data_IF_001513697048
#
_entry.id   IF_001513697048
#
_cell.length_a   1.000
_cell.length_b   1.000
_cell.length_c   1.000
_cell.angle_alpha   90.00
_cell.angle_beta   90.00
_cell.angle_gamma   90.00
#
_symmetry.space_group_name_H-M   'P 1'
#
loop_
_entity.id
_entity.type
_entity.pdbx_description
1 polymer ?
#
# COMPACT_ATOMS: atom_id res chain seq x y z
N UNK A 1 5.24 20.53 -21.26
CA UNK A 1 5.45 18.81 -20.94
C UNK A 1 4.17 18.42 -20.59
N UNK A 2 3.44 17.01 -20.96
CA UNK A 2 1.90 16.25 -20.93
C UNK A 2 2.35 15.04 -20.59
N UNK A 3 1.96 15.24 -19.10
CA UNK A 3 1.85 14.13 -17.99
C UNK A 3 0.79 13.06 -18.03
N UNK A 4 0.24 11.80 -18.31
CA UNK A 4 -1.23 11.61 -17.95
C UNK A 4 -0.20 9.94 -17.13
N UNK A 5 -1.39 10.00 -16.30
CA UNK A 5 -1.24 9.15 -15.20
C UNK A 5 -2.52 7.89 -15.31
N UNK A 6 -2.46 6.74 -15.88
CA UNK A 6 -3.41 5.83 -16.07
C UNK A 6 -4.01 4.79 -14.51
N UNK A 7 -4.90 5.23 -14.68
CA UNK A 7 -5.50 4.90 -13.21
C UNK A 7 -6.86 3.59 -13.35
N UNK A 8 -6.07 1.91 -13.72
CA UNK A 8 -7.42 0.93 -13.79
C UNK A 8 -7.61 0.53 -12.30
N UNK A 9 -7.37 0.97 -11.32
CA UNK A 9 -7.14 0.70 -9.94
C UNK A 9 -7.28 2.22 -8.32
N UNK A 10 -8.21 2.50 -8.26
CA UNK A 10 -8.23 3.54 -7.36
C UNK A 10 -6.66 3.40 -6.44
N UNK A 11 -6.38 2.13 -5.86
CA UNK A 11 -5.13 1.95 -5.25
C UNK A 11 -3.86 2.94 -5.68
N UNK A 12 -3.66 2.90 -7.08
CA UNK A 12 -2.78 3.58 -7.41
C UNK A 12 -2.74 5.20 -7.14
N UNK A 13 -3.66 5.69 -6.62
CA UNK A 13 -3.51 7.13 -6.44
C UNK A 13 -2.47 7.59 -5.38
N UNK A 14 -2.50 6.42 -4.12
CA UNK A 14 -1.45 6.85 -3.25
C UNK A 14 -0.51 7.39 -3.77
N UNK A 15 0.22 6.59 -4.45
CA UNK A 15 1.63 6.47 -5.33
C UNK A 15 1.91 7.23 -6.33
N UNK A 16 0.86 8.23 -6.71
CA UNK A 16 0.30 9.05 -8.08
C UNK A 16 0.73 10.50 -7.42
N UNK A 17 -0.38 10.61 -6.04
CA UNK A 17 -0.67 11.88 -5.60
C UNK A 17 0.51 12.57 -5.30
N UNK A 18 1.31 12.31 -4.51
CA UNK A 18 2.37 13.02 -4.22
C UNK A 18 3.80 13.62 -5.32
N UNK A 19 3.48 12.52 -6.84
CA UNK A 19 4.54 12.66 -7.83
C UNK A 19 3.66 13.49 -8.74
N UNK A 20 2.21 14.15 -8.69
CA UNK A 20 1.31 15.00 -8.97
C UNK A 20 1.21 16.27 -8.38
N UNK A 21 1.75 15.99 -7.30
CA UNK A 21 1.95 17.43 -5.93
C UNK A 21 3.01 18.25 -7.17
N UNK A 22 4.10 16.81 -7.04
CA UNK A 22 5.33 17.52 -7.28
C UNK A 22 5.56 18.63 -8.72
N UNK A 23 5.35 17.15 -9.60
CA UNK A 23 5.16 17.95 -11.14
C UNK A 23 3.90 18.86 -11.15
N UNK A 24 2.94 19.26 -10.45
CA UNK A 24 2.02 20.15 -10.37
C UNK A 24 2.84 21.85 -10.13
N UNK A 25 3.61 21.80 -8.77
CA UNK A 25 4.62 23.03 -8.75
C UNK A 25 5.57 23.20 -9.34
N UNK A 26 6.07 22.02 -10.33
CA UNK A 26 6.95 22.81 -11.62
C UNK A 26 6.16 23.22 -12.85
N UNK A 27 4.59 23.38 -12.76
CA UNK A 27 3.83 23.78 -14.02
C UNK A 27 3.75 22.88 -15.34
N UNK A 28 3.60 21.89 -15.23
CA UNK A 28 3.56 21.00 -15.94
C UNK A 28 2.20 20.12 -16.32
N UNK A 29 1.82 20.07 -17.70
CA UNK A 29 0.30 19.65 -17.87
C UNK A 29 -0.28 18.26 -17.42
N UNK A 30 -1.05 18.07 -16.58
CA UNK A 30 -1.06 16.96 -15.86
C UNK A 30 -2.62 16.39 -16.26
N UNK A 31 -2.53 15.04 -16.38
CA UNK A 31 -4.08 14.43 -16.55
C UNK A 31 -3.79 12.83 -15.74
N UNK A 32 -5.64 12.99 -15.39
CA UNK A 32 -5.27 10.96 -14.81
C UNK A 32 -6.43 10.40 -15.63
N UNK A 33 -5.90 9.52 -16.26
CA UNK A 33 -7.22 9.04 -17.24
C UNK A 33 -7.39 7.31 -15.91
N UNK A 34 -8.66 7.49 -15.66
CA UNK A 34 -9.74 6.72 -15.04
C UNK A 34 -10.24 5.47 -16.54
N UNK A 35 -10.12 4.00 -15.92
CA UNK A 35 -10.77 3.09 -16.70
C UNK A 35 -12.33 3.21 -16.47
N UNK A 36 -12.81 3.25 -15.50
CA UNK A 36 -14.05 3.68 -15.21
C UNK A 36 -14.49 5.01 -13.95
N UNK A 37 -15.76 5.23 -13.89
CA UNK A 37 -15.99 6.57 -12.89
C UNK A 37 -15.80 6.36 -11.90
N UNK A 38 -14.79 7.33 -11.38
CA UNK A 38 -14.15 7.45 -10.01
C UNK A 38 -15.42 7.85 -8.82
N UNK A 39 -15.34 7.62 -7.63
CA UNK A 39 -15.98 8.42 -6.70
C UNK A 39 -15.59 9.89 -6.85
N UNK A 40 -16.98 10.48 -6.43
CA UNK A 40 -17.30 11.93 -6.68
C UNK A 40 -15.87 12.77 -5.88
N UNK A 41 -16.01 12.24 -4.59
CA UNK A 41 -15.11 12.58 -3.84
C UNK A 41 -13.47 13.25 -4.41
N UNK A 42 -12.85 11.75 -4.88
CA UNK A 42 -11.93 11.64 -5.65
C UNK A 42 -11.61 12.47 -6.54
N UNK A 43 -12.90 12.62 -7.67
CA UNK A 43 -12.93 13.24 -8.56
C UNK A 43 -12.35 14.47 -8.49
N UNK A 44 -13.26 15.03 -7.12
CA UNK A 44 -12.99 16.56 -7.34
C UNK A 44 -12.00 16.77 -6.48
N UNK A 45 -11.22 16.29 -5.88
CA UNK A 45 -9.71 16.39 -5.00
C UNK A 45 -8.47 16.58 -6.68
N UNK A 46 -8.87 15.35 -7.44
CA UNK A 46 -7.84 15.64 -8.15
C UNK A 46 -7.86 16.34 -9.34
N UNK A 47 -9.20 16.97 -9.36
CA UNK A 47 -9.68 18.35 -10.62
C UNK A 47 -8.81 19.29 -10.10
N UNK A 48 -8.85 19.59 -8.90
CA UNK A 48 -8.01 20.54 -8.72
C UNK A 48 -6.50 21.24 -9.12
N UNK A 49 -6.13 19.24 -9.42
CA UNK A 49 -4.58 19.48 -9.75
C UNK A 49 -4.00 19.06 -11.14
N UNK A 50 -5.06 18.41 -12.14
CA UNK A 50 -5.20 17.54 -13.27
C UNK A 50 -6.38 17.30 -14.12
N UNK A 51 -6.50 17.48 -15.33
CA UNK A 51 -7.19 17.08 -15.98
C UNK A 51 -7.90 15.56 -15.57
N UNK A 52 -9.32 15.81 -15.78
CA UNK A 52 -9.84 14.03 -15.48
C UNK A 52 -10.34 13.84 -16.59
N UNK A 53 -10.01 12.43 -17.17
CA UNK A 53 -10.52 12.00 -18.46
C UNK A 53 -11.41 10.06 -17.89
N UNK A 54 -12.14 9.66 -18.37
CA UNK A 54 -12.84 8.90 -18.14
C UNK A 54 -12.94 7.99 -19.49
N UNK A 55 -12.14 6.60 -19.93
CA UNK A 55 -11.71 5.82 -20.72
C UNK A 55 -12.03 4.26 -20.19
N UNK A 56 -12.90 3.58 -21.26
CA UNK A 56 -13.06 2.13 -21.27
C UNK A 56 -11.73 1.98 -21.76
N UNK A 57 -11.29 0.79 -21.24
CA UNK A 57 -10.20 -0.19 -21.25
C UNK A 57 -10.10 -0.13 -23.16
N UNK A 58 -10.97 -0.64 -23.88
CA UNK A 58 -10.67 -0.93 -25.00
C UNK A 58 -10.77 0.13 -26.00
N UNK A 59 -10.63 1.47 -25.19
CA UNK A 59 -10.74 2.97 -25.73
C UNK A 59 -9.40 3.65 -25.82
N UNK A 60 -8.67 2.84 -24.90
CA UNK A 60 -7.00 3.54 -24.03
C UNK A 60 -5.94 3.77 -25.03
N UNK A 61 -5.38 3.07 -25.95
CA UNK A 61 -4.75 2.87 -27.13
C UNK A 61 -5.21 4.00 -28.17
N UNK A 62 -6.09 4.21 -28.11
CA UNK A 62 -6.81 5.58 -29.43
C UNK A 62 -6.25 6.93 -28.28
N UNK A 63 -7.11 7.03 -27.68
CA UNK A 63 -6.87 8.19 -26.73
C UNK A 63 -5.71 8.02 -26.59
N UNK A 64 -4.68 7.60 -26.23
CA UNK A 64 -3.55 7.74 -25.96
C UNK A 64 -2.61 8.39 -27.01
N UNK A 65 -2.81 7.78 -28.29
CA UNK A 65 -2.72 8.10 -29.72
C UNK A 65 -3.04 9.54 -29.88
N UNK A 66 -4.32 9.76 -29.85
CA UNK A 66 -4.71 11.12 -29.79
C UNK A 66 -3.99 12.56 -28.96
N UNK A 67 -4.13 11.76 -27.58
CA UNK A 67 -3.69 12.90 -26.61
C UNK A 67 -2.10 13.36 -27.20
N UNK A 68 -1.00 11.94 -27.69
CA UNK A 68 0.09 12.56 -27.86
C UNK A 68 0.92 13.20 -26.55
N UNK A 69 0.91 12.64 -25.18
CA UNK A 69 1.40 12.76 -23.56
C UNK A 69 3.13 12.56 -24.36
N UNK A 70 3.79 13.40 -23.75
CA UNK A 70 4.81 12.92 -23.53
C UNK A 70 5.37 11.72 -22.92
N UNK A 71 4.41 11.59 -21.92
CA UNK A 71 4.48 10.37 -20.59
C UNK A 71 3.09 9.78 -20.15
N UNK A 72 3.19 8.82 -20.17
CA UNK A 72 2.13 7.76 -19.63
C UNK A 72 2.71 7.07 -18.21
N UNK A 73 2.42 7.05 -17.40
CA UNK A 73 2.32 6.16 -15.78
C UNK A 73 1.59 5.54 -15.65
N UNK A 74 2.26 4.06 -15.32
CA UNK A 74 1.11 2.77 -15.59
C UNK A 74 1.90 2.87 -13.73
N UNK A 75 0.71 1.98 -12.99
CA UNK A 75 0.43 2.00 -11.63
C UNK A 75 0.96 0.33 -11.65
N UNK A 76 0.67 -0.58 -12.44
CA UNK A 76 1.18 -2.11 -12.87
C UNK A 76 2.06 -2.00 -14.40
N UNK A 77 1.92 -3.74 -14.04
CA UNK A 77 2.50 -4.10 -16.16
C UNK A 77 0.82 -3.57 -16.50
N UNK A 78 1.66 -3.38 -18.10
CA UNK A 78 0.69 -3.08 -18.99
C UNK A 78 1.16 -3.45 -20.66
N UNK A 79 0.64 -3.88 -21.72
CA UNK A 79 0.42 -4.02 -22.47
C UNK A 79 0.65 -2.90 -23.65
N UNK A 80 -0.04 -1.71 -23.13
CA UNK A 80 -0.68 -0.59 -23.72
C UNK A 80 0.56 -0.05 -24.58
N UNK A 81 1.50 0.20 -24.42
CA UNK A 81 2.96 0.95 -24.41
C UNK A 81 3.55 0.19 -25.97
N UNK A 82 3.43 -0.94 -25.75
CA UNK A 82 3.91 -1.95 -27.33
C UNK A 82 3.09 -1.67 -28.11
N UNK A 83 1.52 -1.05 -28.15
CA UNK A 83 0.66 -0.46 -29.21
C UNK A 83 0.76 0.89 -29.74
N UNK A 84 1.54 1.64 -28.42
CA UNK A 84 1.97 3.48 -29.20
C UNK A 84 2.82 3.04 -30.01
N UNK A 85 3.34 2.86 -30.29
CA UNK A 85 4.18 2.63 -31.60
C UNK A 85 5.67 4.00 -31.24
N UNK A 86 5.79 4.03 -29.98
CA UNK A 86 7.02 4.71 -29.56
C UNK A 86 6.38 6.39 -29.51
N UNK A 87 5.27 6.69 -30.08
CA UNK A 87 4.98 8.24 -29.59
C UNK A 87 4.74 8.90 -28.06
N UNK A 88 4.94 8.03 -27.20
CA UNK A 88 4.93 8.67 -25.56
C UNK A 88 5.90 7.77 -24.76
N UNK A 89 6.35 8.80 -24.26
CA UNK A 89 7.31 7.33 -23.50
C UNK A 89 6.84 7.13 -22.06
N UNK A 90 7.20 6.10 -21.75
CA UNK A 90 6.42 5.40 -20.58
C UNK A 90 7.01 4.92 -19.61
N UNK A 91 6.47 4.97 -18.00
CA UNK A 91 7.16 4.76 -16.71
C UNK A 91 5.97 3.79 -16.45
N UNK A 92 6.53 2.96 -15.37
CA UNK A 92 5.71 2.71 -13.82
C UNK A 92 6.38 2.88 -13.00
N UNK A 93 5.15 3.46 -11.51
CA UNK A 93 5.21 3.22 -10.42
C UNK A 93 4.60 2.31 -9.81
N UNK A 94 4.93 1.25 -9.39
CA UNK A 94 4.69 0.09 -8.76
C UNK A 94 3.73 -0.11 -7.60
N UNK A 95 2.42 -0.22 -7.74
CA UNK A 95 1.39 0.16 -6.21
C UNK A 95 1.69 -0.88 -4.71
N UNK A 96 2.97 -1.45 -4.95
CA UNK A 96 2.72 -2.72 -3.85
C UNK A 96 4.37 -2.70 -3.36
N UNK A 97 4.92 -3.11 -2.26
CA UNK A 97 6.34 -3.33 -1.90
C UNK A 97 6.40 -5.00 -1.25
N UNK A 98 7.55 -4.95 -0.96
CA UNK A 98 8.04 -6.54 0.03
C UNK A 98 8.13 -7.55 -1.36
N UNK A 99 8.25 -8.41 -0.59
CA UNK A 99 8.97 -9.99 -1.58
C UNK A 99 8.13 -10.47 -2.61
N UNK A 100 6.81 -10.13 -2.79
CA UNK A 100 5.46 -10.74 -3.62
C UNK A 100 6.24 -10.98 -5.00
N UNK A 101 6.30 -12.39 -5.31
CA UNK A 101 6.50 -12.51 -6.54
C UNK A 101 5.78 -11.65 -7.95
N UNK A 102 4.65 -11.62 -7.78
CA UNK A 102 4.27 -11.05 -8.65
C UNK A 102 4.59 -9.42 -8.97
N UNK A 103 5.24 -8.87 -7.35
CA UNK A 103 5.61 -7.42 -7.61
C UNK A 103 7.16 -7.01 -8.70
N UNK A 104 7.10 -8.89 -8.70
CA UNK A 104 8.73 -8.96 -9.40
C UNK A 104 8.28 -9.11 -11.04
N UNK A 105 7.65 -9.93 -10.82
CA UNK A 105 6.98 -10.81 -12.42
C UNK A 105 6.17 -9.47 -13.34
N UNK A 106 5.59 -8.57 -13.01
CA UNK A 106 5.14 -7.02 -13.21
C UNK A 106 6.15 -6.58 -14.34
N UNK A 107 7.58 -6.24 -13.88
CA UNK A 107 8.43 -5.66 -14.85
C UNK A 107 8.52 -6.05 -15.91
N UNK A 108 8.15 -7.82 -16.30
CA UNK A 108 8.12 -8.33 -17.53
C UNK A 108 7.00 -7.80 -18.62
N UNK A 109 7.15 -6.34 -19.18
CA UNK A 109 6.25 -5.88 -19.95
C UNK A 109 7.00 -4.89 -20.79
N UNK A 110 6.31 -4.28 -21.88
CA UNK A 110 7.00 -3.13 -22.69
C UNK A 110 6.91 -1.80 -21.76
N UNK A 111 6.78 -1.40 -21.25
CA UNK A 111 7.22 -0.58 -20.25
C UNK A 111 8.15 0.10 -20.31
N UNK A 112 9.16 1.36 -21.16
CA UNK A 112 10.15 1.94 -20.25
C UNK A 112 10.92 1.82 -19.37
N UNK A 113 10.68 2.58 -18.43
CA UNK A 113 11.05 2.91 -17.64
C UNK A 113 10.36 2.24 -16.10
N UNK A 114 11.10 2.08 -14.73
CA UNK A 114 10.30 1.48 -13.58
C UNK A 114 10.93 2.34 -12.56
N UNK A 115 9.99 2.93 -11.72
CA UNK A 115 10.78 3.60 -11.18
C UNK A 115 10.27 2.40 -9.50
N UNK A 116 11.79 2.15 -8.71
CA UNK A 116 12.09 1.11 -8.27
C UNK A 116 12.03 1.91 -6.59
N UNK A 117 11.94 1.25 -5.09
CA UNK A 117 12.14 1.67 -4.22
C UNK A 117 13.43 1.75 -3.61
N UNK A 118 14.26 0.57 -3.69
CA UNK A 118 15.39 0.38 -3.32
C UNK A 118 16.09 0.01 -4.52
N UNK A 119 17.49 0.10 -3.93
CA UNK A 119 18.97 -0.04 -4.86
C UNK A 119 19.07 -1.98 -4.87
N UNK A 120 18.65 -2.41 -3.47
CA UNK A 120 18.71 -4.03 -3.40
C UNK A 120 17.71 -4.61 -4.63
N UNK A 121 16.53 -3.92 -4.62
CA UNK A 121 15.47 -4.43 -5.75
C UNK A 121 15.76 -4.16 -6.90
N UNK A 122 16.33 -2.65 -6.96
CA UNK A 122 17.00 -2.85 -8.47
C UNK A 122 17.71 -3.54 -9.08
N UNK A 123 18.61 -4.36 -8.19
CA UNK A 123 19.88 -4.77 -9.02
C UNK A 123 19.31 -6.44 -8.75
N UNK A 124 18.10 -6.80 -8.07
CA UNK A 124 17.85 -8.22 -7.73
C UNK A 124 16.79 -7.81 -9.92
N UNK A 125 15.69 -6.97 -9.43
CA UNK A 125 15.32 -6.95 -11.44
C UNK A 125 16.22 -6.43 -12.16
N UNK A 126 16.86 -5.75 -12.05
CA UNK A 126 18.25 -6.09 -13.57
C UNK A 126 18.80 -7.51 -13.86
N UNK A 127 18.81 -8.23 -12.58
CA UNK A 127 19.51 -9.74 -12.98
C UNK A 127 18.54 -10.40 -13.38
N UNK A 128 17.58 -10.07 -12.99
CA UNK A 128 16.13 -10.95 -13.39
C UNK A 128 14.93 -10.13 -15.03
N UNK A 129 15.93 -9.51 -15.86
CA UNK A 129 15.29 -8.50 -16.42
C UNK A 129 16.27 -7.63 -16.99
N UNK A 130 17.75 -8.42 -17.72
CA UNK A 130 19.15 -7.38 -17.88
C UNK A 130 18.28 -6.07 -18.82
N UNK A 131 17.01 -6.32 -19.76
CA UNK A 131 16.95 -5.69 -21.29
C UNK A 131 15.91 -4.61 -20.61
N UNK A 132 15.75 -4.55 -19.50
CA UNK A 132 15.01 -3.37 -19.00
C UNK A 132 15.52 -2.29 -18.39
N UNK A 133 14.81 -1.36 -17.77
CA UNK A 133 15.41 -0.10 -17.54
C UNK A 133 14.63 0.41 -15.88
N UNK A 134 15.78 0.07 -14.75
CA UNK A 134 15.32 0.67 -13.22
C UNK A 134 15.85 1.51 -12.89
N UNK A 135 15.34 2.33 -12.46
CA UNK A 135 15.59 3.69 -11.36
C UNK A 135 15.15 4.02 -10.49
N UNK A 136 15.98 3.86 -9.26
CA UNK A 136 15.78 3.82 -7.44
C UNK A 136 15.63 5.28 -7.84
N UNK A 137 14.55 4.86 -6.97
CA UNK A 137 13.58 6.55 -6.22
C UNK A 137 13.39 6.72 -5.32
N UNK A 138 12.80 5.34 -4.36
CA UNK A 138 12.35 5.28 -3.13
C UNK A 138 10.95 5.19 -3.27
N UNK A 139 9.89 5.34 -2.58
CA UNK A 139 8.67 4.45 -2.40
C UNK A 139 7.83 6.07 -2.00
N UNK A 140 7.29 6.49 -3.27
CA UNK A 140 6.61 7.81 -3.66
C UNK A 140 5.41 8.01 -2.78
N UNK A 141 4.69 7.10 -2.27
CA UNK A 141 3.30 6.71 -1.65
C UNK A 141 3.54 7.04 0.16
N UNK A 142 4.86 6.98 1.29
CA UNK A 142 5.20 7.63 2.14
C UNK A 142 5.73 9.26 2.37
N UNK A 143 5.96 9.56 1.41
CA UNK A 143 6.49 11.44 1.24
C UNK A 143 5.80 11.94 1.88
N UNK A 144 4.24 12.15 2.09
CA UNK A 144 3.72 12.73 2.84
C UNK A 144 3.42 12.59 4.16
N UNK A 145 3.92 11.07 4.66
CA UNK A 145 3.73 10.87 5.99
C UNK A 145 5.22 11.65 6.66
N UNK A 146 6.01 11.17 5.87
CA UNK A 146 7.67 11.69 6.09
C UNK A 146 7.71 13.07 6.43
N UNK A 147 6.78 13.62 5.28
CA UNK A 147 7.31 15.27 4.87
C UNK A 147 5.96 15.76 6.27
N UNK A 148 5.44 14.99 7.10
CA UNK A 148 4.49 15.64 7.56
C UNK A 148 3.16 16.47 7.01
N UNK A 149 3.10 16.42 6.15
CA UNK A 149 2.04 16.89 5.35
C UNK A 149 1.05 16.25 4.86
N UNK A 150 0.85 14.99 5.49
CA UNK A 150 -0.83 14.33 5.22
C UNK A 150 -1.37 13.97 6.76
N UNK A 151 -2.69 14.79 6.83
CA UNK A 151 -3.13 14.72 8.37
C UNK A 151 -3.49 13.30 8.59
N UNK A 152 -3.05 13.04 9.97
CA UNK A 152 -3.57 11.99 10.56
C UNK A 152 -5.27 11.78 10.51
N UNK A 153 -5.57 10.72 11.12
CA UNK A 153 -7.28 10.55 11.67
C UNK A 153 -7.31 11.19 12.64
N UNK A 154 -8.32 12.21 13.12
CA UNK A 154 -8.83 12.97 13.93
C UNK A 154 -9.54 11.75 14.59
N UNK A 155 -8.57 11.74 16.12
CA UNK A 155 -8.94 10.17 16.91
C UNK A 155 -10.35 11.30 17.42
N UNK A 156 -10.04 12.52 18.33
CA UNK A 156 -11.25 12.83 18.68
C UNK A 156 -12.72 13.20 18.04
N UNK A 157 -12.42 13.64 16.92
CA UNK A 157 -13.51 13.60 15.84
C UNK A 157 -14.57 12.31 15.66
N UNK A 158 -13.51 11.36 15.98
CA UNK A 158 -13.98 9.63 16.13
C UNK A 158 -14.41 9.21 17.22
N UNK A 159 -14.73 9.77 18.10
CA UNK A 159 -15.05 9.73 19.47
C UNK A 159 -13.59 8.69 20.21
N UNK A 160 -12.66 8.54 19.71
CA UNK A 160 -11.56 7.84 20.71
C UNK A 160 -10.43 9.21 21.70
N UNK A 161 -9.82 8.68 22.39
CA UNK A 161 -9.12 9.22 23.34
C UNK A 161 -8.06 10.05 22.97
N UNK A 162 -8.07 10.92 22.47
CA UNK A 162 -6.39 11.41 22.14
C UNK A 162 -5.14 11.39 22.47
N UNK A 163 -5.33 10.90 24.30
CA UNK A 163 -4.42 10.51 25.55
C UNK A 163 -4.26 9.12 25.72
N UNK A 164 -5.27 8.03 24.62
CA UNK A 164 -4.76 6.61 24.70
C UNK A 164 -3.75 6.51 23.51
N UNK A 165 -2.70 5.46 23.85
CA UNK A 165 -1.94 4.79 22.53
C UNK A 165 -3.32 4.07 21.81
N UNK A 166 -2.16 4.37 20.28
CA UNK A 166 -3.12 3.61 19.27
C UNK A 166 -3.18 2.39 18.51
N UNK A 167 -3.68 1.75 18.95
CA UNK A 167 -3.24 0.36 17.60
C UNK A 167 -3.78 0.71 16.00
N UNK A 168 -3.32 0.07 15.41
CA UNK A 168 -3.59 0.08 14.15
C UNK A 168 -3.73 -1.41 13.63
N UNK A 169 -4.63 -2.45 13.58
CA UNK A 169 -5.17 -3.51 12.64
C UNK A 169 -5.73 -3.53 11.69
N UNK A 170 -4.78 -3.81 11.06
CA UNK A 170 -4.80 -4.15 9.33
C UNK A 170 -4.87 -5.11 8.62
N UNK A 171 -5.90 -5.72 8.97
CA UNK A 171 -5.73 -7.79 8.27
C UNK A 171 -6.02 -7.52 6.48
N UNK A 172 -5.03 -8.76 6.07
CA UNK A 172 -5.15 -9.06 4.86
C UNK A 172 -7.53 -9.80 4.47
N UNK A 173 -7.43 -9.52 3.34
CA UNK A 173 -8.92 -10.02 3.11
C UNK A 173 -8.55 -11.70 3.18
N UNK A 174 -7.67 -12.38 2.60
CA UNK A 174 -7.59 -13.89 2.56
C UNK A 174 -5.96 -14.40 2.34
N UNK A 175 -5.36 -14.87 3.26
CA UNK A 175 -5.57 -15.53 4.46
C UNK A 175 -5.68 -14.51 5.61
N UNK A 176 -6.54 -14.50 6.72
CA UNK A 176 -6.77 -13.32 7.25
C UNK A 176 -6.94 -14.14 9.14
N UNK A 177 -6.23 -13.28 9.96
CA UNK A 177 -6.76 -13.54 11.21
C UNK A 177 -7.80 -13.38 11.95
N UNK A 178 -8.78 -12.17 11.12
CA UNK A 178 -9.69 -11.55 11.29
C UNK A 178 -11.16 -12.60 12.07
N UNK A 179 -11.36 -13.93 11.61
CA UNK A 179 -11.94 -14.73 12.02
C UNK A 179 -11.71 -15.64 13.02
N UNK A 180 -10.43 -15.41 13.74
CA UNK A 180 -9.46 -16.40 14.83
C UNK A 180 -9.80 -15.32 15.91
N UNK A 181 -10.03 -14.08 15.67
CA UNK A 181 -9.98 -12.97 17.03
C UNK A 181 -11.63 -13.54 17.63
N UNK A 182 -11.45 -13.15 18.69
CA UNK A 182 -12.93 -13.45 19.70
C UNK A 182 -13.41 -11.62 19.65
N UNK A 183 -14.87 -11.86 19.86
CA UNK A 183 -16.07 -11.07 19.96
C UNK A 183 -15.74 -10.47 20.62
N UNK A 184 -15.26 -10.06 21.47
CA UNK A 184 -14.86 -8.95 22.61
C UNK A 184 -13.72 -8.45 22.89
N UNK A 185 -12.98 -8.41 21.55
CA UNK A 185 -11.49 -8.69 21.63
C UNK A 185 -11.01 -7.06 22.16
N UNK A 186 -11.45 -6.06 21.72
CA UNK A 186 -11.61 -4.78 21.60
C UNK A 186 -12.08 -4.20 23.10
N UNK A 187 -13.07 -4.84 23.45
CA UNK A 187 -12.63 -4.82 25.63
C UNK A 187 -11.91 -5.24 26.31
N UNK A 188 -11.04 -6.56 25.57
CA UNK A 188 -9.61 -7.08 26.33
C UNK A 188 -8.85 -5.73 26.44
N UNK A 189 -8.85 -4.61 25.31
CA UNK A 189 -7.43 -3.46 24.78
C UNK A 189 -8.45 -2.31 24.98
N UNK A 190 -9.33 -1.95 26.09
CA UNK A 190 -10.03 -0.87 26.37
C UNK A 190 -9.17 0.11 27.05
N UNK A 191 -7.93 0.11 27.41
CA UNK A 191 -6.96 1.31 27.34
C UNK A 191 -6.27 1.69 26.60
N UNK A 192 -6.75 1.34 25.18
CA UNK A 192 -5.92 1.50 23.91
C UNK A 192 -6.74 2.06 22.70
N UNK A 193 -6.73 3.33 21.67
CA UNK A 193 -7.63 3.29 20.37
C UNK A 193 -7.27 2.08 19.69
N UNK A 194 -8.25 1.28 18.96
CA UNK A 194 -8.45 0.47 17.71
C UNK A 194 -8.46 1.32 16.92
N UNK A 195 -8.03 1.57 15.93
CA UNK A 195 -8.34 2.06 14.27
C UNK A 195 -8.10 0.43 13.41
N UNK A 196 -9.45 0.34 13.03
CA UNK A 196 -9.43 -1.46 12.01
C UNK A 196 -9.49 -0.69 10.85
N UNK A 197 -8.25 -1.05 10.07
CA UNK A 197 -8.34 -1.06 8.44
C UNK A 197 -8.42 -1.63 7.71
N UNK A 198 -9.33 -2.45 7.40
CA UNK A 198 -9.68 -4.04 6.90
C UNK A 198 -9.00 -4.05 5.08
N UNK A 199 -8.78 -4.58 4.80
CA UNK A 199 -8.59 -4.54 3.28
C UNK A 199 -9.99 -4.25 2.38
N UNK A 200 -9.52 -3.73 1.34
CA UNK A 200 -11.24 -3.34 0.88
C UNK A 200 -12.06 -4.37 0.41
N UNK A 201 -11.39 -5.36 -0.30
CA UNK A 201 -12.25 -7.09 -0.58
C UNK A 201 -12.53 -7.06 0.26
N UNK A 202 -12.35 -7.16 1.64
CA UNK A 202 -13.01 -7.91 2.94
C UNK A 202 -14.81 -6.76 2.91
N UNK A 203 -14.44 -6.06 2.98
CA UNK A 203 -15.52 -5.09 3.14
C UNK A 203 -16.60 -5.46 1.78
N UNK A 204 -16.25 -5.44 0.77
CA UNK A 204 -17.24 -5.38 -0.34
C UNK A 204 -17.46 -7.12 -1.02
N UNK A 205 -17.02 -8.08 -0.93
CA UNK A 205 -16.83 -9.64 -1.62
C UNK A 205 -17.79 -9.97 -0.77
N UNK A 206 -19.10 -10.79 -1.16
CA UNK A 206 -19.55 -11.50 -0.56
C UNK A 206 -19.19 -12.99 0.33
N UNK A 207 -18.05 -13.28 -0.48
CA UNK A 207 -17.50 -14.68 0.37
C UNK A 207 -16.91 -14.07 1.51
N UNK A 208 -16.82 -12.95 2.30
CA UNK A 208 -16.03 -12.46 3.40
C UNK A 208 -17.31 -11.64 4.26
N UNK A 209 -18.61 -12.61 4.31
CA UNK A 209 -19.61 -11.95 5.46
C UNK A 209 -19.46 -12.12 6.13
N UNK A 210 -18.93 -13.27 7.05
CA UNK A 210 -18.16 -13.38 8.29
C UNK A 210 -17.24 -12.57 8.86
N UNK A 211 -16.48 -11.85 7.88
CA UNK A 211 -15.55 -11.02 8.55
C UNK A 211 -15.89 -10.04 8.76
N UNK A 212 -17.07 -9.33 7.92
CA UNK A 212 -17.56 -8.25 7.81
C UNK A 212 -18.69 -8.64 9.12
N UNK A 213 -19.62 -8.85 9.50
CA UNK A 213 -20.44 -9.52 10.82
C UNK A 213 -19.10 -9.21 11.84
N UNK A 214 -18.31 -9.78 11.90
CA UNK A 214 -17.00 -9.32 13.09
C UNK A 214 -16.82 -7.98 13.12
N UNK A 215 -15.89 -7.38 12.13
CA UNK A 215 -15.99 -6.35 11.67
C UNK A 215 -16.96 -4.85 12.22
N UNK A 216 -18.10 -5.08 11.93
CA UNK A 216 -19.45 -4.50 12.25
C UNK A 216 -20.04 -5.01 13.97
N UNK A 217 -19.72 -5.93 14.37
CA UNK A 217 -20.17 -6.01 15.73
C UNK A 217 -18.62 -5.34 16.27
N UNK A 218 -17.18 -5.06 16.35
CA UNK A 218 -16.08 -4.40 16.98
C UNK A 218 -16.53 -2.99 16.92
N UNK A 219 -16.69 -2.57 15.65
CA UNK A 219 -17.25 -1.41 16.24
C UNK A 219 -18.30 -0.82 16.84
N UNK A 220 -19.05 -1.36 17.41
CA UNK A 220 -19.81 -0.82 18.13
C UNK A 220 -18.87 -0.64 20.02
N UNK A 221 -17.98 -0.85 19.87
CA UNK A 221 -16.93 -1.12 21.29
C UNK A 221 -16.78 0.47 20.98
N UNK A 222 -16.54 1.41 22.41
CA UNK A 222 -16.15 3.15 22.42
C UNK A 222 -14.79 3.21 22.10
N UNK A 223 -13.89 2.44 21.86
CA UNK A 223 -12.33 2.25 22.13
C UNK A 223 -11.63 1.76 20.55
N UNK A 224 -13.31 1.56 19.64
CA UNK A 224 -13.23 1.21 18.00
C UNK A 224 -13.08 2.33 16.73
N UNK A 225 -12.35 2.16 16.44
CA UNK A 225 -12.65 3.45 14.66
C UNK A 225 -12.52 2.26 13.77
N UNK A 226 -13.97 1.68 12.39
CA UNK A 226 -13.74 0.63 11.70
C UNK A 226 -13.47 1.66 10.51
N UNK A 227 -12.77 1.80 9.79
CA UNK A 227 -12.61 2.50 8.73
C UNK A 227 -13.89 1.89 7.22
N UNK A 228 -14.51 3.40 6.79
CA UNK A 228 -15.34 3.17 5.77
C UNK A 228 -14.66 2.51 4.71
N UNK A 229 -15.79 2.03 3.59
CA UNK A 229 -15.16 1.88 2.22
C UNK A 229 -14.59 2.30 1.56
N UNK A 230 -15.28 3.58 1.70
CA UNK A 230 -15.00 5.38 0.94
C UNK A 230 -13.44 5.91 1.20
N UNK A 231 -12.92 5.01 2.36
CA UNK A 231 -11.48 5.38 3.01
C UNK A 231 -10.50 4.71 2.44
N UNK A 232 -10.25 5.15 1.24
CA UNK A 232 -9.01 4.07 0.26
C UNK A 232 -8.06 4.68 1.12
N UNK A 233 -7.43 5.50 1.53
CA UNK A 233 -6.21 5.42 2.08
C UNK A 233 -5.69 4.72 3.18
N UNK A 234 -4.42 3.99 3.51
CA UNK A 234 -4.13 3.78 4.52
C UNK A 234 -3.19 4.47 5.38
N UNK A 235 -2.95 5.67 4.72
CA UNK A 235 -1.74 6.52 5.63
C UNK A 235 -2.24 7.31 6.48
N UNK A 236 -3.59 7.76 6.82
CA UNK A 236 -4.05 9.06 7.86
C UNK A 236 -4.07 7.67 9.12
N UNK A 237 -4.20 6.29 9.07
CA UNK A 237 -4.17 5.66 10.36
C UNK A 237 -2.58 5.44 10.32
N UNK A 238 -1.87 5.14 9.53
CA UNK A 238 -0.87 4.82 9.72
C UNK A 238 -0.23 6.24 10.59
N UNK A 239 -0.51 7.45 10.33
CA UNK A 239 0.13 8.57 10.67
C UNK A 239 -0.36 8.75 11.99
N UNK A 240 -1.78 8.26 12.77
CA UNK A 240 -1.86 8.07 13.86
C UNK A 240 -1.75 7.07 14.98
N UNK A 241 -0.95 5.90 14.37
CA UNK A 241 -0.89 4.24 14.83
C UNK A 241 0.47 4.80 15.82
N UNK A 242 0.15 4.15 17.01
CA UNK A 242 1.81 4.02 17.52
C UNK A 242 2.48 2.43 17.72
N UNK A 243 1.21 1.60 16.99
CA UNK A 243 1.62 -0.28 16.96
C UNK A 243 0.77 -0.48 15.56
N UNK A 244 1.02 -1.17 14.96
CA UNK A 244 0.45 -1.96 13.84
C UNK A 244 0.59 -3.62 14.24
N UNK A 245 -1.09 -4.15 13.69
CA UNK A 245 -1.31 -5.74 13.62
C UNK A 245 -1.86 -5.89 12.35
N UNK A 246 -1.08 -7.00 12.06
CA UNK A 246 -1.47 -7.32 10.66
C UNK A 246 -0.67 -8.80 10.06
N UNK A 247 -0.61 -9.39 9.05
CA UNK A 247 -0.82 -10.24 8.97
C UNK A 247 0.69 -10.37 7.15
N UNK A 248 0.65 -10.92 6.73
CA UNK A 248 1.52 -11.31 5.57
C UNK A 248 1.22 -10.19 4.60
N UNK A 249 1.63 -9.12 5.01
CA UNK A 249 1.10 -7.50 3.96
C UNK A 249 2.05 -6.57 3.98
N UNK A 250 1.82 -5.98 2.45
CA UNK A 250 2.72 -4.82 2.09
C UNK A 250 3.05 -3.72 3.31
N UNK A 251 1.29 -3.73 3.76
CA UNK A 251 1.29 -2.47 4.75
C UNK A 251 2.17 -2.71 5.88
N UNK A 252 2.95 -3.95 6.62
CA UNK A 252 3.58 -3.95 7.22
C UNK A 252 4.86 -3.16 7.09
N UNK A 253 5.45 -3.00 5.99
CA UNK A 253 6.89 -2.67 5.43
C UNK A 253 6.52 -1.37 5.21
N UNK A 254 5.21 -1.03 4.57
CA UNK A 254 5.43 0.57 4.91
C UNK A 254 4.85 1.27 6.66
N UNK A 255 4.61 0.55 7.26
CA UNK A 255 4.74 1.03 8.49
C UNK A 255 6.01 0.72 9.15
N UNK A 256 6.70 -0.47 8.88
CA UNK A 256 7.81 -0.68 9.33
C UNK A 256 8.87 0.88 8.88
N UNK A 257 9.11 1.33 7.85
CA UNK A 257 9.68 2.07 7.64
C UNK A 257 9.28 3.66 8.37
N UNK A 258 7.85 3.94 9.01
CA UNK A 258 8.22 4.84 10.16
C UNK A 258 8.90 4.69 11.57
N UNK A 259 9.56 3.60 11.45
CA UNK A 259 10.58 2.89 12.69
C UNK A 259 9.36 2.76 13.97
N UNK A 260 8.06 2.30 13.15
CA UNK A 260 7.37 2.06 14.81
C UNK A 260 7.32 0.88 14.33
N UNK A 261 6.68 -0.05 15.95
CA UNK A 261 6.34 -1.18 16.24
C UNK A 261 5.72 -1.93 15.23
N UNK A 262 5.73 -3.24 14.56
CA UNK A 262 4.65 -4.29 14.08
C UNK A 262 4.62 -5.53 14.82
N UNK A 263 3.22 -6.20 14.80
CA UNK A 263 3.18 -7.41 15.23
C UNK A 263 2.60 -8.31 14.19
N UNK A 264 3.39 -8.89 13.77
CA UNK A 264 3.16 -10.08 13.00
C UNK A 264 2.30 -11.45 13.55
N UNK A 265 0.72 -11.62 12.81
CA UNK A 265 -0.49 -12.71 13.32
C UNK A 265 -0.19 -13.66 12.06
N UNK A 266 0.17 -15.22 12.40
CA UNK A 266 0.34 -16.13 12.21
C UNK A 266 -0.92 -17.28 12.48
N UNK A 267 -1.93 -16.66 12.85
CA UNK A 267 -3.15 -17.62 13.62
C UNK A 267 -4.10 -17.44 12.75
N UNK A 268 -4.02 -17.52 10.70
CA UNK A 268 -5.05 -17.09 10.27
C UNK A 268 -5.55 -18.40 10.30
N UNK A 269 -7.08 -17.91 9.75
CA UNK A 269 -8.15 -18.94 9.44
C UNK A 269 -8.16 -19.13 7.79
N UNK A 270 -8.02 -20.50 7.78
CA UNK A 270 -7.76 -21.67 6.40
C UNK A 270 -8.86 -21.91 6.00
N UNK A 271 -9.34 -21.85 4.29
CA UNK A 271 -10.59 -22.38 3.96
C UNK A 271 -9.93 -24.00 3.73
N UNK A 272 -10.98 -25.10 3.68
CA UNK A 272 -10.86 -26.12 3.06
C UNK A 272 -9.36 -26.71 2.07
N UNK A 273 -10.06 -25.69 1.05
CA UNK A 273 -9.23 -25.85 0.14
C UNK A 273 -7.64 -25.42 0.03
N UNK A 274 -6.92 -25.38 1.52
CA UNK A 274 -5.85 -25.42 1.72
C UNK A 274 -5.57 -26.50 3.03
N UNK A 275 -6.22 -26.98 2.85
CA UNK A 275 -6.15 -28.05 3.92
C UNK A 275 -5.26 -29.60 3.50
N UNK A 276 -4.62 -29.85 4.23
CA UNK A 276 -3.92 -31.66 4.43
C UNK A 276 -3.07 -31.54 3.04
N UNK A 277 -2.98 -31.94 1.78
CA UNK A 277 -2.13 -31.92 0.78
C UNK A 277 -2.41 -30.71 0.09
N UNK A 278 -3.30 -30.00 0.51
CA UNK A 278 -3.46 -28.69 -0.54
C UNK A 278 -2.87 -27.74 -0.04
N UNK A 279 -1.88 -27.98 1.03
CA UNK A 279 -0.97 -26.64 1.80
C UNK A 279 0.11 -26.60 0.83
N UNK A 280 0.39 -27.18 -0.18
CA UNK A 280 0.96 -26.82 -0.99
C UNK A 280 0.46 -25.44 -2.14
N UNK A 281 -0.67 -25.49 -2.56
CA UNK A 281 -1.30 -24.02 -2.57
C UNK A 281 -0.91 -22.45 -1.71
N UNK A 282 -1.07 -22.59 -0.63
CA UNK A 282 -0.63 -21.98 0.67
C UNK A 282 0.73 -21.42 0.41
N UNK A 283 1.66 -22.56 0.19
CA UNK A 283 3.33 -22.08 0.36
C UNK A 283 3.55 -21.98 -0.92
N UNK A 284 2.96 -21.77 -1.75
CA UNK A 284 3.14 -21.35 -3.14
C UNK A 284 2.70 -19.91 -3.15
N UNK A 285 1.61 -19.30 -2.52
CA UNK A 285 1.11 -17.86 -2.04
C UNK A 285 1.98 -17.31 -1.49
N UNK A 286 2.56 -17.92 0.04
CA UNK A 286 3.83 -17.58 0.59
C UNK A 286 4.70 -17.77 -0.13
N UNK A 287 5.79 -16.38 -0.61
CA UNK A 287 6.77 -17.00 -1.23
C UNK A 287 8.06 -17.41 -0.34
N UNK A 288 9.18 -17.44 -0.78
CA UNK A 288 10.44 -17.90 -0.36
C UNK A 288 10.99 -16.47 1.01
N UNK A 289 10.40 -15.37 0.53
CA UNK A 289 10.58 -14.23 1.11
C UNK A 289 9.57 -14.35 2.21
N UNK A 290 8.60 -15.12 2.63
CA UNK A 290 7.62 -15.08 3.74
C UNK A 290 8.64 -14.94 4.91
N UNK A 291 9.91 -15.71 5.44
CA UNK A 291 10.82 -15.21 6.35
C UNK A 291 10.78 -13.81 6.77
N UNK A 292 11.61 -12.89 5.63
CA UNK A 292 11.16 -11.46 5.68
C UNK A 292 10.13 -10.84 7.40
N UNK A 293 8.66 -11.51 6.97
CA UNK A 293 7.78 -11.14 7.87
C UNK A 293 7.80 -11.43 8.89
N UNK A 294 8.33 -12.60 9.39
CA UNK A 294 9.15 -13.01 10.87
C UNK A 294 10.74 -11.93 11.54
N UNK A 295 10.96 -11.65 10.46
CA UNK A 295 12.44 -10.48 11.22
C UNK A 295 11.82 -9.34 11.54
N UNK A 296 10.80 -8.59 11.19
CA UNK A 296 10.38 -7.16 11.23
C UNK A 296 9.62 -6.67 12.52
N UNK A 297 9.49 -7.67 12.97
CA UNK A 297 8.54 -7.68 14.53
C UNK A 297 8.38 -8.47 15.16
N UNK A 298 7.69 -8.89 16.22
CA UNK A 298 6.71 -9.59 17.16
C UNK A 298 6.17 -10.34 16.25
N UNK A 299 6.15 -11.65 16.46
CA UNK A 299 5.50 -12.64 15.68
C UNK A 299 4.42 -13.45 16.95
N UNK A 300 3.29 -13.31 16.36
CA UNK A 300 2.50 -14.44 17.20
C UNK A 300 1.68 -15.39 16.58
N UNK A 301 1.65 -16.70 17.17
CA UNK A 301 1.07 -18.00 16.55
C UNK A 301 -0.64 -18.14 17.15
N UNK A 302 -0.71 -17.25 18.37
CA UNK A 302 -2.05 -17.34 19.16
C UNK A 302 -2.31 -16.16 19.44
N UNK A 303 -4.17 -16.29 19.35
CA UNK A 303 -4.32 -14.76 19.99
C UNK A 303 -4.17 -14.46 20.97
N UNK A 304 -3.81 -15.04 21.76
CA UNK A 304 -4.03 -15.45 23.52
C UNK A 304 -2.58 -14.42 24.10
N UNK A 305 -1.22 -14.53 22.67
CA UNK A 305 -0.17 -13.84 22.95
C UNK A 305 -0.28 -12.76 22.61
N UNK A 306 -1.37 -12.06 22.06
CA UNK A 306 -1.40 -10.99 21.60
C UNK A 306 -1.53 -9.58 22.45
N UNK A 307 -1.97 -9.76 23.91
CA UNK A 307 -1.90 -8.73 24.64
C UNK A 307 -0.32 -8.43 25.43
N UNK A 308 0.01 -9.64 25.92
CA UNK A 308 1.54 -9.22 25.81
C UNK A 308 2.50 -8.65 24.87
N UNK A 309 2.12 -8.87 23.31
CA UNK A 309 2.96 -8.46 22.41
C UNK A 309 3.24 -7.19 22.53
N UNK A 310 1.66 -6.65 22.43
CA UNK A 310 1.29 -5.08 22.23
C UNK A 310 1.90 -4.29 23.37
N UNK A 311 1.78 -5.05 24.65
CA UNK A 311 2.47 -4.48 25.89
C UNK A 311 4.11 -4.46 25.64
N UNK A 312 4.52 -4.99 25.43
CA UNK A 312 6.26 -5.37 25.37
C UNK A 312 6.65 -4.32 23.99
N UNK A 313 5.60 -4.13 23.08
CA UNK A 313 6.42 -3.43 21.99
C UNK A 313 6.15 -1.77 22.58
N UNK A 314 5.04 -1.54 23.15
CA UNK A 314 4.78 -0.17 23.27
C UNK A 314 5.12 0.58 24.39
N UNK A 315 5.98 -0.56 25.22
CA UNK A 315 6.60 -0.64 26.54
C UNK A 315 7.95 0.03 26.29
N UNK A 316 8.43 -1.01 25.03
CA UNK A 316 9.98 -0.84 24.28
C UNK A 316 9.61 -0.69 22.50
N UNK A 317 9.39 0.33 22.10
CA UNK A 317 9.06 0.91 20.70
C UNK A 317 10.41 0.73 19.92
N UNK A 318 11.88 0.33 20.42
CA UNK A 318 13.13 -0.41 20.15
C UNK A 318 13.50 -1.59 19.90
N UNK A 319 12.24 -2.51 20.64
CA UNK A 319 12.10 -3.55 19.95
C UNK A 319 12.46 -4.02 18.43
N UNK A 320 13.52 -5.14 17.54
CA UNK A 320 13.22 -5.02 16.54
C UNK A 320 14.11 -3.74 16.07
N UNK A 321 14.49 -2.82 16.61
CA UNK A 321 14.74 -1.25 15.69
C UNK A 321 15.84 -1.69 14.74
N UNK A 322 16.75 -2.41 14.96
CA UNK A 322 17.90 -2.45 14.31
C UNK A 322 17.57 -3.44 12.68
N UNK A 323 16.42 -4.39 12.92
CA UNK A 323 16.22 -5.19 12.25
C UNK A 323 15.26 -4.49 11.18
N UNK A 324 14.45 -3.91 11.64
CA UNK A 324 13.63 -2.92 11.00
C UNK A 324 14.69 -1.93 10.19
N UNK A 325 15.46 -1.09 10.82
CA UNK A 325 16.31 -0.01 9.89
C UNK A 325 17.11 -0.95 8.71
N UNK A 326 17.39 -1.87 9.14
CA UNK A 326 18.02 -3.09 8.32
C UNK A 326 17.35 -3.24 6.76
N UNK A 327 16.10 -3.77 6.97
CA UNK A 327 14.71 -3.62 6.11
C UNK A 327 14.14 -2.48 5.51
N UNK A 328 14.53 -1.65 6.18
CA UNK A 328 13.66 -0.61 5.45
C UNK A 328 14.79 -0.04 4.43
N UNK A 329 15.96 -0.12 4.61
CA UNK A 329 16.79 -0.24 3.67
C UNK A 329 17.28 -0.91 2.13
N UNK A 330 16.55 -2.08 2.93
CA UNK A 330 16.47 -3.08 1.63
C UNK A 330 15.51 -3.33 1.08
N UNK A 331 13.96 -2.89 1.65
CA UNK A 331 12.71 -3.12 1.06
C UNK A 331 12.39 -1.69 0.95
N UNK A 332 12.17 -1.18 1.74
CA UNK A 332 11.49 0.09 0.88
C UNK A 332 12.37 1.55 0.57
N UNK A 333 13.90 1.18 0.70
CA UNK A 333 14.80 2.21 0.07
C UNK A 333 15.13 3.34 1.08
N UNK A 334 15.50 4.36 0.34
CA UNK A 334 15.50 5.43 0.97
C UNK A 334 14.33 6.26 1.75
N UNK A 335 14.21 6.57 2.46
CA UNK A 335 12.89 6.75 3.66
C UNK A 335 13.37 8.48 4.06
N UNK A 336 12.84 9.28 3.17
CA UNK A 336 13.85 10.85 2.97
C UNK A 336 12.72 11.94 2.39
N UNK A 337 11.51 11.20 2.26
CA UNK A 337 10.43 12.28 1.87
C UNK A 337 10.52 12.69 0.48
N UNK A 338 11.55 12.81 -0.62
CA UNK A 338 12.29 12.85 -1.27
C UNK A 338 11.78 11.78 -2.34
N UNK A 339 11.23 11.01 -2.72
CA UNK A 339 11.22 9.82 -4.13
C UNK A 339 10.68 10.55 -5.17
N UNK A 340 8.94 11.26 -4.51
CA UNK A 340 8.16 11.63 -5.51
C UNK A 340 9.10 12.99 -6.44
N UNK A 341 10.06 13.86 -5.69
CA UNK A 341 10.47 14.41 -6.63
C UNK A 341 11.99 14.06 -7.11
N UNK A 342 12.24 12.68 -6.83
CA UNK A 342 13.44 12.31 -7.93
C UNK A 342 12.96 11.78 -8.67
N UNK A 343 11.49 11.29 -8.66
CA UNK A 343 10.31 10.85 -9.68
C UNK A 343 9.96 11.95 -10.64
N UNK A 344 10.03 12.60 -9.78
CA UNK A 344 9.47 14.21 -11.41
C UNK A 344 10.41 15.02 -11.41
N UNK A 345 11.63 14.86 -11.21
CA UNK A 345 13.40 15.33 -11.68
C UNK A 345 13.44 14.58 -13.34
N UNK A 346 13.12 12.89 -13.10
CA UNK A 346 13.68 12.01 -13.67
C UNK A 346 12.91 12.23 -15.27
N UNK A 347 11.33 12.62 -15.18
CA UNK A 347 10.64 12.39 -15.59
C UNK A 347 10.77 13.60 -16.56
N UNK A 348 11.29 14.88 -15.67
CA UNK A 348 11.17 16.28 -15.90
C UNK A 348 12.65 16.54 -17.17
N UNK A 349 13.80 15.59 -17.04
CA UNK A 349 14.94 15.29 -17.54
C UNK A 349 15.16 14.62 -18.52
N UNK A 350 13.91 13.91 -18.89
CA UNK A 350 13.91 12.96 -20.18
C UNK A 350 12.65 12.83 -21.36
N UNK A 351 12.21 14.11 -21.07
CA UNK A 351 11.05 14.29 -21.70
C UNK A 351 11.71 14.59 -23.18
#
# INVERSE_FOLDING_TARGET
MKILFDVAYLYYLPHYSPVIDELKRQGVELGVVFHSEPPAAIKAQLSTVAQIYIINEGDLVRFYTEQQPDWIIFGNASNIPGKLNGQSKTAMIMHGLGPKSAYYNGSDCPIEYRFVESESRTKRLQTLFPDKTFVTTGYTKLDPLINNTYEAIDLAAQGLSPDKKTLLYSPTFYPSTIENFPKDWPQQFAQYNILIKPHYLSLIKPAYKKQRELLEHWKNYPNVYLASPDEQSLLPFMAAADLMISETSSALFEFMALNKPVIVGHFLKLRMSYWGFLKFRLQKRLSDDYQLFKEIGTNIHHYRDLQSAVGDNLNNPKLFEQQRLKYIEQIVGTVDGQASKRVANFLLNHS
#
